data_IF_719556449144
#
_entry.id   IF_719556449144
#
_cell.length_a   1.000
_cell.length_b   1.000
_cell.length_c   1.000
_cell.angle_alpha   90.00
_cell.angle_beta   90.00
_cell.angle_gamma   90.00
#
_symmetry.space_group_name_H-M   'P 1'
#
loop_
_entity.id
_entity.type
_entity.pdbx_description
1 polymer ?
#
# COMPACT_ATOMS: atom_id res chain seq x y z
N UNK A 1 1.38 16.58 -37.02
CA UNK A 1 3.06 16.46 -36.92
C UNK A 1 2.50 16.04 -35.32
N UNK A 2 3.28 14.72 -34.52
CA UNK A 2 3.30 14.54 -33.43
C UNK A 2 3.92 15.32 -32.74
N UNK A 3 3.79 15.23 -31.56
CA UNK A 3 4.16 16.13 -29.61
C UNK A 3 4.23 15.12 -28.96
N UNK A 4 5.48 15.01 -28.38
CA UNK A 4 5.70 14.31 -27.44
C UNK A 4 5.63 15.09 -26.31
N UNK A 5 5.11 14.70 -24.67
CA UNK A 5 5.44 15.36 -23.78
C UNK A 5 6.21 13.84 -22.82
N UNK A 6 7.36 15.01 -21.90
CA UNK A 6 8.39 14.06 -21.34
C UNK A 6 8.25 14.71 -19.99
N UNK A 7 7.67 13.31 -18.86
CA UNK A 7 8.57 13.99 -17.38
C UNK A 7 9.50 12.67 -17.71
N UNK A 8 10.77 13.09 -17.28
CA UNK A 8 12.39 12.74 -17.46
C UNK A 8 12.45 11.73 -16.20
N UNK A 9 11.83 12.44 -15.35
CA UNK A 9 12.02 11.76 -13.54
C UNK A 9 10.76 12.45 -12.49
N UNK A 10 10.22 11.30 -12.42
CA UNK A 10 9.07 11.87 -11.84
C UNK A 10 9.45 12.07 -10.35
N UNK A 11 9.24 13.29 -9.47
CA UNK A 11 9.79 13.21 -8.23
C UNK A 11 8.86 12.88 -7.22
N UNK A 12 9.16 13.09 -5.90
CA UNK A 12 8.16 12.21 -4.57
C UNK A 12 7.07 11.56 -5.09
N UNK A 13 7.75 10.11 -5.39
CA UNK A 13 7.42 9.05 -5.92
C UNK A 13 8.72 7.92 -4.92
N UNK A 14 8.50 6.70 -4.64
CA UNK A 14 8.99 5.95 -4.70
C UNK A 14 9.45 5.24 -5.64
N UNK A 15 11.14 5.12 -5.64
CA UNK A 15 11.73 4.47 -6.81
C UNK A 15 12.08 5.53 -8.04
N UNK A 16 12.43 5.15 -8.83
CA UNK A 16 12.75 5.94 -10.10
C UNK A 16 11.63 5.44 -11.58
N UNK A 17 11.19 6.62 -11.94
CA UNK A 17 10.05 6.53 -13.41
C UNK A 17 10.01 7.91 -13.54
N UNK A 18 9.42 7.79 -15.35
CA UNK A 18 8.93 8.71 -16.14
C UNK A 18 8.09 8.40 -16.58
N UNK A 19 7.23 9.55 -17.27
CA UNK A 19 5.96 9.68 -18.16
C UNK A 19 6.51 10.05 -19.81
N UNK A 20 5.78 9.48 -20.82
CA UNK A 20 6.18 9.66 -22.15
C UNK A 20 4.93 9.28 -22.61
N UNK A 21 4.33 10.90 -23.25
CA UNK A 21 3.27 10.84 -23.84
C UNK A 21 3.62 11.43 -25.29
N UNK A 22 2.64 10.71 -26.63
CA UNK A 22 2.78 10.54 -27.98
C UNK A 22 1.19 11.16 -28.40
N UNK A 23 1.30 12.50 -28.58
CA UNK A 23 0.11 13.16 -29.25
C UNK A 23 0.21 13.23 -30.77
N UNK A 24 -1.16 12.61 -31.53
CA UNK A 24 -0.97 12.44 -32.81
C UNK A 24 -1.97 13.56 -33.08
N UNK A 25 -2.55 13.80 -34.76
CA UNK A 25 -3.49 14.59 -35.51
C UNK A 25 -4.99 14.48 -34.47
N UNK A 26 -5.35 13.29 -34.27
CA UNK A 26 -6.49 12.84 -33.54
C UNK A 26 -6.42 12.32 -32.16
N UNK A 27 -5.44 12.87 -31.51
CA UNK A 27 -5.24 12.67 -30.23
C UNK A 27 -4.13 11.81 -29.37
N UNK A 28 -4.32 11.32 -28.37
CA UNK A 28 -3.82 10.40 -27.31
C UNK A 28 -2.89 9.41 -28.38
N UNK A 29 -1.81 9.13 -28.55
CA UNK A 29 -1.54 7.82 -29.80
C UNK A 29 -1.24 6.86 -28.70
N UNK A 30 0.12 7.05 -27.34
CA UNK A 30 0.59 6.52 -26.55
C UNK A 30 0.92 7.33 -24.88
N UNK A 31 0.30 6.51 -23.88
CA UNK A 31 0.99 6.77 -23.01
C UNK A 31 2.21 5.83 -22.43
N UNK A 32 3.03 6.06 -21.80
CA UNK A 32 3.71 5.04 -21.34
C UNK A 32 4.61 5.32 -20.20
N UNK A 33 4.33 4.48 -18.54
CA UNK A 33 4.48 4.63 -17.49
C UNK A 33 6.06 4.20 -17.32
N UNK A 34 7.27 5.10 -17.56
CA UNK A 34 8.36 4.24 -17.88
C UNK A 34 9.02 3.76 -16.70
N UNK A 35 9.11 3.17 -16.02
CA UNK A 35 9.89 2.10 -14.80
C UNK A 35 11.37 2.02 -15.23
N UNK A 36 12.07 2.88 -14.49
CA UNK A 36 13.62 2.54 -15.02
C UNK A 36 14.37 2.23 -13.69
N UNK A 37 13.77 2.03 -12.29
CA UNK A 37 14.57 1.32 -11.17
C UNK A 37 14.94 -0.13 -11.73
N UNK A 38 16.11 -0.97 -11.29
CA UNK A 38 16.90 -1.47 -11.50
C UNK A 38 16.16 -3.04 -11.23
N UNK A 39 15.81 -4.17 -12.05
CA UNK A 39 15.39 -5.29 -12.09
C UNK A 39 15.65 -6.07 -10.69
N UNK A 40 14.79 -6.49 -9.85
CA UNK A 40 15.59 -7.28 -8.61
C UNK A 40 15.18 -8.50 -8.37
N UNK A 41 15.50 -9.68 -8.44
CA UNK A 41 15.15 -10.93 -8.50
C UNK A 41 14.61 -11.48 -7.22
N UNK A 42 13.65 -11.29 -6.80
CA UNK A 42 13.49 -11.12 -4.94
C UNK A 42 12.76 -12.95 -4.98
N UNK A 43 11.90 -13.07 -6.36
CA UNK A 43 11.29 -14.20 -6.27
C UNK A 43 12.20 -15.16 -6.55
N UNK A 44 13.05 -15.25 -7.37
CA UNK A 44 14.86 -16.00 -7.56
C UNK A 44 15.46 -16.42 -6.63
N UNK A 45 15.37 -14.93 -5.85
CA UNK A 45 16.45 -15.27 -4.73
C UNK A 45 15.95 -15.54 -3.31
N UNK A 46 14.67 -15.91 -2.82
CA UNK A 46 13.92 -16.99 -2.29
C UNK A 46 14.56 -18.32 -2.43
N UNK A 47 13.96 -18.90 -3.74
CA UNK A 47 14.79 -19.90 -4.56
C UNK A 47 15.72 -20.67 -3.80
N UNK A 48 15.36 -21.90 -3.21
CA UNK A 48 16.77 -22.40 -2.58
C UNK A 48 16.86 -22.40 -1.12
N UNK A 49 16.54 -21.00 -0.50
CA UNK A 49 16.56 -20.65 0.89
C UNK A 49 15.23 -21.66 1.55
N UNK A 50 16.04 -21.66 3.00
CA UNK A 50 14.77 -21.96 4.04
C UNK A 50 13.51 -21.32 4.60
N UNK A 51 12.91 -21.81 4.74
CA UNK A 51 11.57 -20.95 4.77
C UNK A 51 11.60 -19.61 6.16
N UNK A 52 12.36 -20.05 6.89
CA UNK A 52 12.77 -18.81 7.87
C UNK A 52 13.30 -17.89 7.53
N UNK A 53 13.91 -17.96 6.30
CA UNK A 53 15.21 -16.89 5.70
C UNK A 53 14.19 -16.06 5.04
N UNK A 54 12.89 -16.14 4.15
CA UNK A 54 12.21 -15.56 3.66
C UNK A 54 11.51 -14.32 4.29
N UNK A 55 11.02 -14.27 5.40
CA UNK A 55 10.31 -13.24 6.05
C UNK A 55 11.53 -11.88 5.87
N UNK A 56 12.80 -12.42 6.19
CA UNK A 56 14.42 -11.52 6.47
C UNK A 56 14.34 -10.77 4.82
N UNK A 57 14.31 -11.95 3.95
CA UNK A 57 15.01 -11.47 2.42
C UNK A 57 13.72 -10.37 1.68
N UNK A 58 12.71 -10.68 2.12
CA UNK A 58 11.19 -10.11 1.29
C UNK A 58 10.99 -8.77 1.78
N UNK A 59 11.30 -8.77 2.79
CA UNK A 59 11.26 -7.47 3.76
C UNK A 59 11.82 -5.96 3.41
N UNK A 60 13.16 -6.56 2.57
CA UNK A 60 14.09 -5.48 1.58
C UNK A 60 13.16 -5.23 0.28
N UNK A 61 11.97 -6.06 -0.40
CA UNK A 61 11.60 -5.75 -1.58
C UNK A 61 11.20 -3.77 -1.23
N UNK A 62 10.98 -3.53 -0.57
CA UNK A 62 10.85 -2.06 -0.09
C UNK A 62 10.70 -1.66 1.81
N UNK A 63 11.39 -0.12 1.73
CA UNK A 63 11.27 0.07 2.90
C UNK A 63 10.41 -0.04 3.41
N UNK A 64 9.20 0.88 3.15
CA UNK A 64 8.02 1.55 3.56
C UNK A 64 7.36 0.20 3.56
N UNK A 65 7.20 -0.68 2.53
CA UNK A 65 6.13 -1.60 2.99
C UNK A 65 6.72 -2.88 3.53
N UNK A 66 8.30 -2.74 4.14
CA UNK A 66 8.65 -3.73 4.86
C UNK A 66 8.24 -4.93 5.79
N UNK A 67 7.05 -4.08 6.91
CA UNK A 67 6.16 -4.98 7.57
C UNK A 67 5.57 -5.59 6.74
N UNK A 68 4.46 -5.03 5.44
CA UNK A 68 3.40 -5.69 5.26
C UNK A 68 4.07 -7.15 4.69
N UNK A 69 5.15 -6.81 3.57
CA UNK A 69 5.65 -8.35 2.86
C UNK A 69 6.03 -9.23 4.23
N UNK A 70 6.47 -8.51 5.11
CA UNK A 70 6.77 -9.87 5.92
C UNK A 70 5.94 -10.46 6.66
N UNK A 71 4.98 -9.79 7.08
CA UNK A 71 3.27 -10.36 7.52
C UNK A 71 2.51 -11.26 6.45
N UNK A 72 2.65 -10.94 5.28
CA UNK A 72 2.01 -11.39 4.15
C UNK A 72 2.80 -12.89 3.89
N UNK A 73 4.21 -12.78 3.61
CA UNK A 73 5.15 -13.72 3.90
C UNK A 73 4.61 -14.57 4.73
N UNK A 74 5.06 -14.57 6.01
CA UNK A 74 4.46 -15.59 7.18
C UNK A 74 3.24 -16.13 6.59
N UNK A 75 2.28 -15.06 6.16
CA UNK A 75 0.83 -16.08 6.59
C UNK A 75 0.78 -16.93 5.45
N UNK A 76 1.64 -16.85 4.20
CA UNK A 76 1.54 -17.74 3.11
C UNK A 76 2.57 -19.20 3.62
N UNK A 77 3.73 -18.92 4.32
CA UNK A 77 4.41 -19.84 5.08
C UNK A 77 3.55 -20.69 5.96
N UNK A 78 3.34 -20.03 6.80
CA UNK A 78 2.14 -21.01 7.79
C UNK A 78 1.25 -21.61 7.33
N UNK A 79 0.68 -21.54 6.16
CA UNK A 79 -0.45 -21.43 5.29
C UNK A 79 0.58 -23.22 4.91
N UNK A 80 1.51 -22.79 4.31
CA UNK A 80 2.32 -24.07 3.53
C UNK A 80 3.31 -25.04 4.91
N UNK A 81 2.91 -25.16 5.72
CA UNK A 81 3.43 -25.86 7.12
C UNK A 81 2.45 -26.08 8.05
N UNK A 82 1.05 -25.88 7.90
CA UNK A 82 -0.15 -25.93 8.55
C UNK A 82 0.13 -25.64 9.98
N UNK A 83 0.65 -24.30 10.40
CA UNK A 83 0.67 -23.64 11.17
C UNK A 83 -0.57 -22.47 11.27
N UNK A 84 -1.20 -22.92 12.60
CA UNK A 84 -2.39 -21.73 12.91
C UNK A 84 -1.67 -20.79 13.88
N UNK A 85 -1.48 -19.39 13.71
CA UNK A 85 -1.16 -18.83 14.92
C UNK A 85 -2.22 -18.43 15.94
N UNK A 86 -1.90 -18.27 17.26
CA UNK A 86 -3.04 -17.55 18.32
C UNK A 86 -3.44 -16.49 18.10
N UNK A 87 -5.26 -16.12 18.54
CA UNK A 87 -5.43 -14.59 18.40
C UNK A 87 -4.43 -13.71 18.62
N UNK A 88 -3.85 -13.65 20.30
CA UNK A 88 -2.80 -12.55 20.45
C UNK A 88 -1.66 -12.31 19.50
N UNK A 89 -1.40 -13.57 18.33
CA UNK A 89 -0.21 -13.58 17.45
C UNK A 89 -1.05 -12.48 16.71
N UNK A 90 -2.38 -12.65 15.98
CA UNK A 90 -3.01 -12.13 14.73
C UNK A 90 -3.10 -10.68 15.57
N UNK A 91 -3.64 -10.30 16.58
CA UNK A 91 -3.78 -8.98 17.04
C UNK A 91 -2.59 -7.96 17.34
N UNK A 92 -1.54 -8.52 17.51
CA UNK A 92 -0.15 -7.95 17.73
C UNK A 92 0.10 -7.57 16.10
N UNK A 93 -0.13 -8.62 15.53
CA UNK A 93 0.31 -8.46 13.74
C UNK A 93 -0.36 -7.26 12.80
N UNK A 94 -1.63 -7.53 13.23
CA UNK A 94 -2.21 -6.34 13.18
C UNK A 94 -2.13 -4.87 13.46
N UNK A 95 -1.92 -5.06 14.82
CA UNK A 95 -1.24 -3.64 15.52
C UNK A 95 -0.12 -3.11 14.65
N UNK A 96 0.64 -3.84 14.46
CA UNK A 96 1.89 -3.33 13.46
C UNK A 96 1.62 -3.09 12.14
N UNK A 97 0.59 -3.75 11.53
CA UNK A 97 0.34 -3.56 10.40
C UNK A 97 -0.74 -1.47 10.35
N UNK A 98 -1.16 -1.77 10.96
CA UNK A 98 -1.63 0.03 11.43
C UNK A 98 -0.58 0.84 11.79
N UNK A 99 0.69 0.77 12.39
CA UNK A 99 1.74 1.12 12.36
C UNK A 99 2.09 1.60 10.89
N UNK A 100 2.08 0.47 10.25
CA UNK A 100 2.89 1.08 8.61
C UNK A 100 1.44 1.25 7.84
N UNK A 101 0.42 1.39 8.03
CA UNK A 101 -0.48 2.21 7.26
C UNK A 101 -0.67 3.85 8.17
N UNK A 102 -0.34 3.60 9.08
CA UNK A 102 -0.24 5.08 9.70
C UNK A 102 1.45 6.35 9.47
N UNK A 103 2.22 5.24 9.06
CA UNK A 103 3.62 5.81 8.40
C UNK A 103 3.50 6.11 6.97
N UNK A 104 2.76 5.26 6.05
CA UNK A 104 2.75 5.38 5.01
C UNK A 104 2.05 6.40 4.21
N UNK A 105 0.72 6.19 5.08
CA UNK A 105 -0.35 7.32 4.73
C UNK A 105 0.05 8.82 5.01
N UNK A 106 0.53 9.12 5.95
CA UNK A 106 1.11 10.36 6.64
C UNK A 106 2.37 11.03 6.15
N UNK A 107 3.04 9.66 5.33
CA UNK A 107 4.32 10.22 4.89
C UNK A 107 3.70 10.69 2.89
N UNK A 108 2.83 9.70 2.73
CA UNK A 108 2.08 10.01 1.24
C UNK A 108 1.47 11.13 1.19
N UNK A 109 0.42 11.58 2.20
CA UNK A 109 -1.01 12.15 1.99
C UNK A 109 0.33 14.19 2.42
N UNK A 110 1.13 13.75 3.09
CA UNK A 110 1.09 15.15 3.56
C UNK A 110 2.71 15.93 3.03
N UNK A 111 3.24 14.58 3.10
CA UNK A 111 4.76 14.71 2.47
C UNK A 111 5.23 14.90 0.74
N UNK A 112 4.16 14.19 0.33
CA UNK A 112 4.73 13.69 -1.58
C UNK A 112 3.00 14.41 -2.39
N UNK A 113 2.32 14.21 -2.02
CA UNK A 113 0.81 15.06 -2.30
C UNK A 113 0.18 15.94 -2.00
N UNK A 114 0.46 16.58 -0.78
CA UNK A 114 -0.01 17.84 -0.20
C UNK A 114 0.71 18.78 -1.02
N UNK A 115 1.65 19.08 -1.36
CA UNK A 115 2.72 20.30 -2.32
C UNK A 115 2.22 20.69 -3.29
N UNK A 116 1.48 19.50 -4.06
CA UNK A 116 1.35 19.41 -5.32
C UNK A 116 -0.42 20.40 -5.22
N UNK A 117 -1.19 19.83 -3.89
CA UNK A 117 -2.51 20.30 -4.04
C UNK A 117 -2.72 22.10 -3.05
N UNK A 118 -1.24 22.54 -2.75
CA UNK A 118 -1.04 23.56 -2.08
C UNK A 118 -0.02 24.58 -2.99
N UNK A 119 0.69 23.90 -4.12
CA UNK A 119 1.17 24.54 -4.98
C UNK A 119 2.42 25.22 -4.97
N UNK A 120 3.05 24.00 -4.20
CA UNK A 120 4.44 24.02 -4.09
C UNK A 120 5.62 22.79 -4.37
N UNK A 121 6.22 23.17 -4.50
CA UNK A 121 7.50 22.41 -5.37
C UNK A 121 7.72 20.96 -4.89
N UNK A 122 7.88 21.27 -3.12
CA UNK A 122 8.29 19.98 -2.40
C UNK A 122 7.95 20.37 -0.83
N UNK A 123 7.87 19.47 -0.01
CA UNK A 123 8.17 19.36 1.27
C UNK A 123 8.57 20.51 2.30
N UNK A 124 10.02 20.73 1.69
CA UNK A 124 10.68 21.70 1.73
C UNK A 124 9.92 23.17 2.06
N UNK A 125 9.62 23.58 0.93
CA UNK A 125 8.87 24.29 0.05
C UNK A 125 7.81 24.83 1.50
N UNK A 126 6.96 23.70 1.71
CA UNK A 126 5.68 23.48 2.09
C UNK A 126 5.89 23.97 3.87
N UNK A 127 7.19 23.34 4.44
CA UNK A 127 7.54 23.55 5.62
C UNK A 127 7.74 25.19 6.26
N UNK A 128 8.54 25.26 5.08
CA UNK A 128 8.56 26.92 4.87
C UNK A 128 7.22 27.97 5.18
N UNK A 129 6.46 27.61 4.55
CA UNK A 129 5.19 28.06 4.41
C UNK A 129 4.02 27.59 5.23
N UNK A 130 3.95 25.99 5.51
CA UNK A 130 3.08 26.08 6.94
C UNK A 130 4.32 24.73 7.68
N UNK A 131 4.61 24.93 8.31
CA UNK A 131 5.56 24.52 9.18
C UNK A 131 4.85 23.86 10.26
N UNK A 132 3.74 24.16 10.75
CA UNK A 132 2.25 23.47 11.40
C UNK A 132 1.68 21.42 10.95
N UNK A 133 1.42 22.27 9.75
CA UNK A 133 1.10 21.03 8.95
C UNK A 133 2.36 19.36 8.69
N UNK A 134 3.14 19.94 8.66
CA UNK A 134 4.56 19.09 8.16
C UNK A 134 4.64 18.89 9.44
N UNK A 135 4.89 19.40 10.91
CA UNK A 135 5.49 19.18 12.18
C UNK A 135 4.55 17.63 12.20
N UNK A 136 2.82 18.82 12.22
CA UNK A 136 1.87 17.51 12.34
C UNK A 136 2.18 15.79 11.45
N UNK A 137 2.64 16.06 10.43
CA UNK A 137 2.73 15.12 9.48
C UNK A 137 3.94 13.88 9.77
N UNK A 138 5.28 14.64 10.36
CA UNK A 138 5.79 14.14 10.77
C UNK A 138 5.62 12.85 12.42
N UNK A 139 5.20 13.73 13.77
CA UNK A 139 4.80 13.31 14.33
C UNK A 139 3.54 11.74 14.25
N UNK A 140 2.81 11.95 13.31
CA UNK A 140 2.03 10.93 12.73
C UNK A 140 2.62 10.23 11.86
N UNK A 141 3.90 10.01 11.67
CA UNK A 141 4.86 9.04 10.97
C UNK A 141 5.59 8.54 11.94
N UNK A 142 6.04 9.45 12.70
CA UNK A 142 6.87 8.80 13.75
C UNK A 142 6.29 7.71 15.06
N UNK A 143 4.53 7.92 14.56
CA UNK A 143 3.52 7.22 15.91
C UNK A 143 3.48 6.08 14.92
N UNK A 144 3.72 5.95 13.52
CA UNK A 144 3.09 4.90 12.73
C UNK A 144 4.78 3.61 13.29
N UNK A 145 5.97 4.52 12.89
CA UNK A 145 7.33 4.02 13.30
C UNK A 145 7.19 3.37 14.77
N UNK A 146 6.73 4.03 15.72
CA UNK A 146 6.78 3.38 17.37
C UNK A 146 6.32 2.54 17.21
N UNK A 147 5.10 1.91 16.46
CA UNK A 147 4.06 0.56 16.57
C UNK A 147 4.75 0.12 15.90
N UNK A 148 5.58 0.06 14.63
CA UNK A 148 6.11 -1.17 14.28
C UNK A 148 7.76 -1.45 15.00
N UNK A 149 8.14 -0.48 15.43
CA UNK A 149 9.31 -0.72 16.53
C UNK A 149 9.16 -1.57 17.49
N UNK A 150 7.82 -1.41 17.84
CA UNK A 150 7.35 -1.88 19.60
C UNK A 150 7.17 -3.73 19.20
N UNK A 151 6.56 -3.81 18.32
CA UNK A 151 5.83 -4.89 17.68
C UNK A 151 6.71 -5.68 17.01
N UNK A 152 7.61 -5.05 15.86
CA UNK A 152 8.65 -5.86 14.58
C UNK A 152 9.62 -5.58 15.28
N UNK A 153 10.24 -4.86 16.31
CA UNK A 153 11.66 -4.50 16.35
C UNK A 153 12.45 -3.41 15.69
N UNK A 154 12.11 -2.97 13.81
CA UNK A 154 12.41 -2.02 13.63
C UNK A 154 11.38 -1.57 12.85
N UNK A 155 11.05 0.17 12.79
CA UNK A 155 10.26 0.94 11.80
C UNK A 155 10.75 -0.18 10.38
N UNK A 156 11.78 -0.71 9.76
CA UNK A 156 12.11 -1.27 8.56
C UNK A 156 13.21 -2.50 8.77
N UNK A 157 12.31 -2.85 7.76
CA UNK A 157 13.17 -4.37 7.70
C UNK A 157 12.73 -5.36 9.24
N UNK A 158 11.93 -5.60 10.01
CA UNK A 158 11.29 -6.30 10.87
C UNK A 158 12.36 -7.43 11.23
N UNK A 159 12.17 -7.77 12.35
CA UNK A 159 13.47 -8.59 12.83
C UNK A 159 12.65 -9.80 13.84
N UNK A 160 11.43 -9.02 14.68
CA UNK A 160 10.65 -9.86 15.83
C UNK A 160 9.89 -11.18 15.18
N UNK A 161 9.49 -10.88 13.91
CA UNK A 161 8.55 -11.71 13.26
C UNK A 161 9.14 -13.21 13.07
N UNK A 162 8.47 -14.03 13.62
CA UNK A 162 8.97 -15.65 12.84
C UNK A 162 7.59 -16.50 12.69
N UNK A 163 8.03 -17.72 11.99
CA UNK A 163 6.82 -18.55 11.90
C UNK A 163 5.99 -18.77 13.04
N UNK A 164 5.30 -18.70 13.40
CA UNK A 164 4.06 -19.25 14.54
C UNK A 164 4.14 -18.15 15.41
N UNK A 165 5.07 -16.82 14.97
CA UNK A 165 4.43 -15.94 16.48
C UNK A 165 5.73 -14.89 16.22
N UNK A 166 5.90 -14.56 17.24
CA UNK A 166 6.98 -13.40 17.55
C UNK A 166 8.21 -13.78 18.85
N UNK A 167 9.52 -13.28 18.00
CA UNK A 167 10.44 -13.61 19.09
C UNK A 167 10.65 -12.75 20.33
N UNK A 168 9.87 -11.84 20.78
CA UNK A 168 9.97 -11.07 21.78
C UNK A 168 8.05 -10.03 21.87
N UNK A 169 7.49 -10.29 22.62
CA UNK A 169 6.28 -9.89 22.95
C UNK A 169 6.42 -8.26 23.60
N UNK A 170 5.58 -7.42 23.28
CA UNK A 170 5.53 -5.64 23.79
C UNK A 170 5.24 -6.02 25.42
N UNK A 171 5.98 -5.04 26.20
CA UNK A 171 5.80 -4.92 27.63
C UNK A 171 4.39 -4.54 27.81
N UNK A 172 3.62 -4.17 28.98
CA UNK A 172 2.87 -3.52 29.60
C UNK A 172 2.86 -1.60 29.61
N UNK A 173 4.47 -1.75 29.68
CA UNK A 173 5.07 0.21 29.43
C UNK A 173 5.48 0.15 28.25
N UNK A 174 5.57 -0.95 27.18
CA UNK A 174 5.51 -0.38 25.64
C UNK A 174 4.18 -0.12 25.12
N UNK A 175 2.50 -0.76 25.48
CA UNK A 175 1.62 -0.65 25.59
C UNK A 175 0.94 0.92 26.12
N UNK A 176 1.35 1.19 27.54
CA UNK A 176 0.88 2.00 28.11
C UNK A 176 1.31 3.59 27.01
N UNK A 177 2.66 3.25 26.75
CA UNK A 177 3.48 4.12 26.26
C UNK A 177 3.01 4.60 24.43
N UNK A 178 2.31 2.89 24.17
CA UNK A 178 1.64 3.15 22.50
C UNK A 178 0.03 3.58 23.15
N UNK A 179 -1.03 3.55 23.96
CA UNK A 179 -1.96 4.53 23.99
C UNK A 179 -2.04 6.00 24.38
N UNK A 180 -1.01 6.26 24.86
CA UNK A 180 -0.95 8.26 25.06
C UNK A 180 -0.13 8.28 23.52
N UNK A 181 0.63 8.08 22.39
CA UNK A 181 1.15 8.65 21.65
C UNK A 181 -0.07 8.31 20.79
N UNK A 182 -0.99 6.86 20.57
CA UNK A 182 -2.26 6.80 19.89
C UNK A 182 -3.35 7.88 19.95
N UNK A 183 -3.67 8.03 21.42
CA UNK A 183 -4.37 9.49 22.11
C UNK A 183 -4.18 11.06 21.25
N UNK A 184 -2.53 10.79 21.48
CA UNK A 184 -2.51 12.47 20.74
C UNK A 184 -2.57 12.32 19.10
N UNK A 185 -2.42 10.97 18.66
CA UNK A 185 -2.23 11.11 17.33
C UNK A 185 -3.84 11.24 16.72
N UNK A 186 -4.97 10.95 17.09
CA UNK A 186 -5.97 11.48 16.96
C UNK A 186 -6.03 12.74 16.89
N UNK A 187 -5.77 14.02 18.05
CA UNK A 187 -5.21 15.16 17.93
C UNK A 187 -5.38 15.75 17.02
N UNK A 188 -3.72 14.88 16.30
CA UNK A 188 -2.74 15.07 14.80
C UNK A 188 -3.65 14.93 13.72
N UNK A 189 -4.54 14.10 13.58
CA UNK A 189 -5.74 13.53 12.85
C UNK A 189 -6.71 14.55 12.78
N UNK A 190 -7.73 15.08 13.81
CA UNK A 190 -8.12 16.09 13.46
C UNK A 190 -8.09 17.21 13.30
N UNK A 191 -6.42 17.76 13.06
CA UNK A 191 -5.47 18.84 13.06
C UNK A 191 -5.82 18.64 11.29
N UNK A 192 -5.17 17.42 11.01
CA UNK A 192 -5.12 17.26 9.63
C UNK A 192 -6.17 17.34 8.38
N UNK A 193 -7.14 17.15 9.26
CA UNK A 193 -8.65 16.93 8.62
C UNK A 193 -9.16 18.60 8.23
N UNK A 194 -9.26 19.57 9.87
CA UNK A 194 -8.93 20.86 9.63
C UNK A 194 -8.20 21.52 8.11
N UNK A 195 -7.07 20.87 8.07
CA UNK A 195 -6.66 21.47 6.41
C UNK A 195 -7.31 21.02 5.43
N UNK A 196 -7.26 19.80 5.77
CA UNK A 196 -7.91 19.04 3.91
C UNK A 196 -8.94 19.59 4.01
N UNK A 197 -10.37 19.86 4.91
CA UNK A 197 -11.19 20.36 4.15
C UNK A 197 -11.46 21.77 3.73
N UNK A 198 -9.94 22.67 3.47
CA UNK A 198 -9.86 23.38 3.01
C UNK A 198 -9.28 23.30 1.59
N UNK A 199 -8.97 22.27 1.23
CA UNK A 199 -8.42 21.94 -0.06
C UNK A 199 -9.50 21.18 -0.96
N UNK A 200 -9.61 22.07 -2.22
CA UNK A 200 -10.27 21.48 -3.58
C UNK A 200 -9.27 20.76 -4.30
N UNK A 201 -9.76 19.54 -4.74
CA UNK A 201 -9.27 18.69 -5.18
C UNK A 201 -9.08 18.80 -6.83
N UNK A 202 -8.25 18.77 -7.54
CA UNK A 202 -7.82 18.97 -9.25
C UNK A 202 -9.15 18.08 -10.04
N UNK A 203 -9.62 19.22 -10.46
CA UNK A 203 -11.27 18.42 -11.44
C UNK A 203 -10.85 18.03 -12.84
N UNK A 204 -9.03 17.65 -12.95
CA UNK A 204 -9.34 17.45 -14.41
C UNK A 204 -8.57 16.28 -15.22
N UNK A 205 -9.48 15.19 -14.19
CA UNK A 205 -9.49 13.57 -14.63
C UNK A 205 -10.44 13.24 -14.29
N UNK A 206 -11.63 12.74 -15.30
CA UNK A 206 -12.89 12.51 -14.50
C UNK A 206 -13.39 11.16 -15.33
N UNK A 207 -12.33 10.15 -15.27
CA UNK A 207 -12.50 8.75 -15.72
C UNK A 207 -12.98 7.69 -14.37
N UNK A 208 -14.27 6.96 -15.07
CA UNK A 208 -14.37 5.93 -13.65
C UNK A 208 -13.20 4.60 -13.57
N UNK A 209 -12.93 4.17 -12.61
CA UNK A 209 -11.91 3.36 -11.93
C UNK A 209 -12.83 2.04 -11.74
N UNK A 210 -12.17 1.15 -12.07
CA UNK A 210 -12.55 0.01 -11.39
C UNK A 210 -11.86 -0.65 -10.82
N UNK A 211 -12.27 -1.19 -9.47
CA UNK A 211 -11.70 -0.92 -8.07
C UNK A 211 -11.83 -2.88 -7.54
N UNK A 212 -10.26 -3.09 -7.03
CA UNK A 212 -10.26 -4.45 -6.38
C UNK A 212 -9.80 -4.71 -4.89
N UNK A 213 -10.05 -5.06 -4.24
CA UNK A 213 -9.76 -5.17 -3.05
C UNK A 213 -10.10 -6.21 -2.29
N UNK A 214 -9.05 -6.66 -1.23
CA UNK A 214 -9.71 -7.97 -0.42
C UNK A 214 -11.07 -7.73 0.43
N UNK A 215 -11.83 -8.53 0.30
CA UNK A 215 -13.24 -8.67 1.40
C UNK A 215 -12.63 -8.74 2.49
N UNK A 216 -12.55 -7.81 3.89
CA UNK A 216 -12.70 -7.76 4.67
C UNK A 216 -12.84 -9.15 5.96
N UNK A 217 -12.01 -9.71 6.32
CA UNK A 217 -12.11 -10.71 7.52
C UNK A 217 -12.78 -10.13 8.53
N UNK A 218 -14.18 -9.98 9.17
CA UNK A 218 -14.54 -9.87 10.55
C UNK A 218 -13.97 -8.45 10.87
N UNK A 219 -13.14 -8.01 12.35
CA UNK A 219 -13.14 -6.73 12.06
C UNK A 219 -11.65 -6.20 11.74
N UNK A 220 -10.10 -7.50 10.84
CA UNK A 220 -9.50 -7.36 10.43
C UNK A 220 -9.76 -6.24 8.86
N UNK A 221 -9.79 -4.98 8.81
CA UNK A 221 -10.36 -4.26 7.64
C UNK A 221 -9.24 -4.34 6.39
N UNK A 222 -8.07 -4.89 6.64
CA UNK A 222 -6.62 -5.28 5.68
C UNK A 222 -6.19 -6.63 5.39
N UNK A 223 -6.97 -7.59 5.96
CA UNK A 223 -6.71 -9.20 6.01
C UNK A 223 -8.28 -9.49 5.55
N UNK A 224 -8.02 -10.46 4.57
CA UNK A 224 -8.93 -11.06 3.54
C UNK A 224 -8.57 -12.80 2.92
N UNK A 225 -9.52 -13.16 2.61
CA UNK A 225 -9.29 -14.84 2.36
C UNK A 225 -9.79 -14.97 0.67
N UNK A 226 -10.57 -13.78 0.23
CA UNK A 226 -10.87 -13.51 -0.87
C UNK A 226 -10.70 -12.10 -1.77
N UNK A 227 -10.67 -11.73 -2.76
CA UNK A 227 -10.47 -10.42 -3.28
C UNK A 227 -12.03 -10.13 -4.59
N UNK A 228 -12.85 -8.84 -4.06
CA UNK A 228 -13.49 -8.48 -4.80
C UNK A 228 -13.53 -7.13 -5.83
N UNK A 229 -13.98 -7.70 -6.92
CA UNK A 229 -14.13 -6.49 -7.86
C UNK A 229 -15.24 -5.49 -7.96
N UNK A 230 -15.01 -4.25 -8.41
CA UNK A 230 -16.29 -3.58 -8.32
C UNK A 230 -17.69 -3.54 -9.70
N UNK A 231 -16.97 -4.65 -10.06
CA UNK A 231 -18.27 -5.24 -11.30
C UNK A 231 -18.79 -6.73 -11.15
N UNK A 232 -18.74 -7.05 -9.40
CA UNK A 232 -19.16 -7.88 -8.64
C UNK A 232 -18.08 -9.59 -8.72
N UNK A 233 -17.26 -9.54 -9.56
CA UNK A 233 -15.96 -10.67 -9.93
C UNK A 233 -15.57 -11.09 -8.37
N UNK A 234 -15.34 -12.34 -8.11
CA UNK A 234 -14.82 -12.34 -6.74
C UNK A 234 -14.39 -13.80 -6.98
N UNK A 235 -13.10 -13.72 -6.50
CA UNK A 235 -11.83 -14.74 -6.29
C UNK A 235 -11.02 -14.97 -5.01
N UNK A 236 -10.91 -16.20 -4.56
CA UNK A 236 -10.57 -16.60 -3.32
C UNK A 236 -9.05 -16.07 -3.53
N UNK A 237 -7.96 -16.09 -2.74
CA UNK A 237 -7.03 -15.59 -3.00
C UNK A 237 -5.93 -16.98 -3.52
N UNK A 238 -6.02 -18.13 -2.72
CA UNK A 238 -4.68 -19.26 -3.58
C UNK A 238 -5.17 -19.30 -5.19
N UNK A 239 -6.28 -18.82 -5.58
CA UNK A 239 -6.78 -18.36 -7.22
C UNK A 239 -6.27 -16.93 -7.49
N UNK A 240 -5.52 -16.26 -6.77
CA UNK A 240 -5.48 -15.15 -7.60
C UNK A 240 -4.75 -14.63 -8.33
N UNK A 241 -3.87 -15.76 -9.62
CA UNK A 241 -3.63 -15.62 -10.83
C UNK A 241 -4.91 -16.05 -11.91
N UNK A 242 -6.01 -16.15 -11.84
CA UNK A 242 -7.44 -15.85 -12.36
C UNK A 242 -7.96 -13.98 -12.02
N UNK A 243 -7.66 -13.51 -11.32
CA UNK A 243 -7.60 -11.59 -10.59
C UNK A 243 -5.95 -11.25 -11.64
N UNK A 244 -4.72 -11.46 -11.35
CA UNK A 244 -3.80 -11.29 -11.89
C UNK A 244 -2.98 -11.38 -13.06
N UNK A 245 -2.81 -11.01 -14.08
CA UNK A 245 -2.04 -11.70 -15.40
C UNK A 245 -0.95 -11.13 -15.39
N UNK A 246 0.55 -11.15 -14.75
CA UNK A 246 0.85 -10.04 -14.80
C UNK A 246 1.97 -10.60 -16.01
N UNK A 247 2.79 -9.15 -16.88
CA UNK A 247 3.22 -9.42 -18.12
C UNK A 247 3.96 -7.99 -17.90
N UNK A 248 5.08 -8.26 -18.70
CA UNK A 248 6.39 -7.45 -19.36
C UNK A 248 5.70 -6.65 -20.36
N UNK A 249 6.61 -5.65 -19.91
CA UNK A 249 6.05 -4.53 -21.28
C UNK A 249 7.08 -3.53 -22.26
N UNK A 250 7.56 -3.47 -22.90
CA UNK A 250 8.91 -3.12 -23.87
C UNK A 250 9.50 -1.81 -23.24
N UNK A 251 8.30 -0.96 -22.42
CA UNK A 251 8.41 0.21 -22.26
C UNK A 251 8.84 0.80 -20.38
N UNK A 252 8.74 -0.93 -20.00
CA UNK A 252 8.74 -0.27 -18.59
C UNK A 252 9.60 -1.72 -17.74
N UNK A 253 11.01 -1.54 -16.56
CA UNK A 253 11.24 -2.83 -16.06
C UNK A 253 10.10 -3.73 -15.29
N UNK A 254 8.97 -2.64 -14.98
CA UNK A 254 8.27 -3.07 -14.14
C UNK A 254 6.44 -4.05 -14.68
N UNK A 255 6.47 -5.26 -13.95
CA UNK A 255 5.21 -6.17 -14.66
C UNK A 255 3.99 -4.98 -14.81
N UNK A 256 2.90 -5.31 -15.67
CA UNK A 256 1.99 -4.87 -15.46
C UNK A 256 0.64 -5.95 -15.29
N UNK A 257 -0.48 -5.44 -14.85
CA UNK A 257 -1.77 -6.61 -14.46
C UNK A 257 -3.09 -5.74 -15.56
N UNK A 258 -3.71 -6.84 -15.89
CA UNK A 258 -4.90 -7.00 -16.14
C UNK A 258 -6.17 -8.10 -16.43
N UNK A 259 -7.07 -7.32 -15.57
CA UNK A 259 -7.84 -8.55 -15.29
C UNK A 259 -8.72 -8.25 -16.91
N UNK A 260 -8.95 -10.02 -17.71
CA UNK A 260 -9.87 -9.76 -18.95
C UNK A 260 -9.87 -8.70 -19.75
N UNK A 261 -8.72 -8.37 -20.14
CA UNK A 261 -7.80 -7.55 -20.82
C UNK A 261 -8.37 -5.98 -20.48
N UNK A 262 -8.61 -5.92 -19.37
CA UNK A 262 -8.83 -4.45 -18.77
C UNK A 262 -8.35 -3.94 -17.46
N UNK A 263 -7.74 -2.52 -17.49
CA UNK A 263 -7.16 -2.19 -16.07
C UNK A 263 -7.98 -1.88 -14.77
N UNK A 264 -7.58 -2.24 -13.63
CA UNK A 264 -8.03 -1.74 -12.39
C UNK A 264 -7.09 -1.04 -11.71
N UNK A 265 -7.82 -0.94 -10.46
CA UNK A 265 -7.44 -0.19 -9.47
C UNK A 265 -7.01 -1.03 -8.10
N UNK A 266 -5.82 -0.98 -7.34
CA UNK A 266 -6.07 -1.58 -6.00
C UNK A 266 -5.86 -0.37 -5.08
N UNK A 267 -5.82 -0.24 -3.39
CA UNK A 267 -5.55 1.11 -2.84
C UNK A 267 -6.41 1.13 -2.10
N UNK A 268 -6.59 2.57 -1.27
CA UNK A 268 -7.41 3.24 -0.53
C UNK A 268 -8.35 3.30 -1.20
N UNK A 269 -8.36 3.71 -2.24
CA UNK A 269 -10.36 4.31 -2.86
C UNK A 269 -10.85 3.23 -3.57
N UNK A 270 -10.18 2.20 -4.16
CA UNK A 270 -10.88 0.92 -4.52
C UNK A 270 -11.10 -0.11 -3.13
N UNK A 271 -10.56 0.14 -1.74
CA UNK A 271 -10.87 -0.40 -0.75
C UNK A 271 -12.26 0.32 -0.21
N UNK A 272 -12.22 1.29 -0.04
CA UNK A 272 -13.04 2.19 0.48
C UNK A 272 -14.34 2.29 -0.45
N UNK A 273 -14.30 2.21 -2.06
CA UNK A 273 -15.20 2.46 -2.85
C UNK A 273 -16.37 0.58 -2.60
N UNK A 274 -15.31 -0.34 -1.74
CA UNK A 274 -16.02 -1.82 -1.64
C UNK A 274 -16.51 -2.04 -0.46
N UNK A 275 -15.68 -1.29 0.35
CA UNK A 275 -15.92 -1.84 1.94
C UNK A 275 -16.13 -0.71 2.86
N UNK A 276 -16.34 0.76 2.18
CA UNK A 276 -16.57 1.68 2.81
C UNK A 276 -17.83 1.69 3.88
N UNK A 277 -18.69 0.55 4.06
CA UNK A 277 -19.70 0.42 4.81
C UNK A 277 -19.19 -0.02 6.73
N UNK A 278 -17.88 -0.90 6.08
CA UNK A 278 -16.98 -1.33 7.17
C UNK A 278 -16.25 0.04 8.17
N UNK A 279 -16.50 1.14 7.46
CA UNK A 279 -15.58 2.05 8.26
C UNK A 279 -16.53 2.79 9.17
N UNK A 280 -16.13 2.50 10.29
CA UNK A 280 -16.65 3.43 11.32
C UNK A 280 -16.08 5.08 12.00
N UNK A 281 -16.42 5.18 13.37
CA UNK A 281 -16.19 5.82 14.48
C UNK A 281 -15.80 7.42 13.52
N UNK A 282 -14.33 8.04 14.05
CA UNK A 282 -14.09 9.09 14.02
C UNK A 282 -13.22 9.10 12.67
N UNK A 283 -12.99 7.81 12.01
CA UNK A 283 -12.59 7.94 10.56
C UNK A 283 -13.91 8.03 9.48
N UNK A 284 -15.02 7.46 9.61
CA UNK A 284 -16.21 7.73 9.07
C UNK A 284 -16.60 9.41 9.42
N UNK A 285 -16.47 9.84 10.10
CA UNK A 285 -16.92 11.12 10.82
C UNK A 285 -16.00 12.32 10.15
N UNK A 286 -14.55 11.65 9.75
CA UNK A 286 -13.34 12.22 8.54
C UNK A 286 -13.40 11.70 7.69
N UNK A 287 -14.59 11.28 6.97
CA UNK A 287 -15.04 10.81 5.41
C UNK A 287 -16.11 12.10 5.35
N UNK A 288 -16.79 11.60 6.03
CA UNK A 288 -17.90 12.77 5.88
C UNK A 288 -17.24 14.35 5.69
N UNK A 289 -16.54 14.69 6.83
CA UNK A 289 -16.36 16.34 6.20
C UNK A 289 -15.49 16.60 5.52
N UNK A 290 -14.27 15.58 5.14
CA UNK A 290 -13.59 15.76 3.66
C UNK A 290 -14.70 15.64 2.38
N UNK A 291 -15.88 15.47 2.24
CA UNK A 291 -16.81 15.28 1.68
C UNK A 291 -16.62 14.14 0.23
N UNK A 292 -15.65 12.94 0.57
CA UNK A 292 -15.33 12.34 0.03
C UNK A 292 -16.29 11.73 -0.51
N UNK A 293 -16.54 11.29 -2.28
CA UNK A 293 -17.89 10.95 -2.25
C UNK A 293 -17.04 9.73 -3.36
N UNK A 294 -17.97 8.58 -3.06
CA UNK A 294 -17.68 6.64 -3.87
C UNK A 294 -18.86 6.37 -4.33
N UNK A 295 -18.69 5.73 -5.69
CA UNK A 295 -17.10 5.75 -6.80
C UNK A 295 -16.80 7.15 -7.32
N UNK A 296 -15.56 7.24 -6.83
CA UNK A 296 -15.33 8.48 -7.25
C UNK A 296 -14.26 8.23 -9.00
N UNK A 297 -14.75 9.23 -9.87
CA UNK A 297 -14.03 9.54 -11.20
C UNK A 297 -12.53 10.36 -10.86
N UNK A 298 -12.42 10.92 -10.20
CA UNK A 298 -11.34 11.53 -9.64
C UNK A 298 -10.32 10.66 -9.00
N UNK A 299 -9.51 10.28 -9.53
CA UNK A 299 -8.31 9.79 -8.62
C UNK A 299 -7.84 10.45 -7.71
N UNK A 300 -7.29 11.44 -7.56
CA UNK A 300 -6.58 12.60 -6.85
C UNK A 300 -7.72 12.06 -5.54
N UNK A 301 -9.27 11.76 -5.62
CA UNK A 301 -9.71 11.35 -4.22
C UNK A 301 -8.69 10.33 -3.61
N UNK A 302 -8.12 9.40 -4.05
CA UNK A 302 -7.11 8.43 -3.39
C UNK A 302 -6.71 9.03 -2.24
N UNK A 303 -5.89 10.63 -2.43
CA UNK A 303 -5.47 11.30 -1.19
C UNK A 303 -6.23 10.90 -0.17
N UNK A 304 -7.74 11.49 -0.22
CA UNK A 304 -8.44 11.63 0.74
C UNK A 304 -8.70 10.17 1.37
N UNK A 305 -8.90 9.41 0.22
CA UNK A 305 -9.11 7.55 0.69
C UNK A 305 -8.06 7.21 1.88
N UNK A 306 -7.04 7.86 1.95
CA UNK A 306 -5.83 7.44 2.20
C UNK A 306 -5.86 8.42 3.64
N UNK A 307 -5.81 9.89 3.99
CA UNK A 307 -6.47 9.58 4.82
C UNK A 307 -7.26 9.46 5.94
N UNK A 308 -9.06 9.16 5.07
CA UNK A 308 -9.64 8.34 5.85
C UNK A 308 -9.30 6.98 6.89
N UNK A 309 -8.32 6.41 6.05
CA UNK A 309 -7.55 4.88 6.33
C UNK A 309 -6.64 5.47 7.30
N UNK A 310 -6.19 6.29 7.29
CA UNK A 310 -4.93 6.94 8.33
C UNK A 310 -5.40 7.19 9.59
N UNK A 311 -7.01 7.62 9.53
CA UNK A 311 -7.90 7.56 10.90
C UNK A 311 -8.31 6.75 11.24
N UNK A 312 -8.83 5.72 10.46
CA UNK A 312 -8.82 4.12 10.76
C UNK A 312 -8.01 3.46 11.90
N UNK A 313 -6.72 3.63 11.28
CA UNK A 313 -5.36 3.05 11.31
C UNK A 313 -5.10 3.68 13.08
N UNK A 314 -4.98 5.05 13.36
CA UNK A 314 -5.31 5.43 14.20
C UNK A 314 -6.20 4.78 15.85
N UNK A 315 -6.91 5.19 14.78
CA UNK A 315 -8.39 4.77 16.39
C UNK A 315 -8.47 3.05 16.38
N UNK A 316 -8.41 2.45 15.62
CA UNK A 316 -8.21 1.04 15.38
C UNK A 316 -6.56 0.22 16.32
N UNK A 317 -5.87 0.97 16.36
CA UNK A 317 -4.96 0.54 16.85
C UNK A 317 -5.00 1.14 18.08
N UNK A 318 -5.75 2.51 18.62
CA UNK A 318 -5.70 2.40 20.17
C UNK A 318 -6.73 1.40 20.49
N UNK A 319 -7.74 0.80 19.77
CA UNK A 319 -8.84 -0.08 20.42
C UNK A 319 -8.10 -1.52 20.82
N UNK A 320 -7.24 -1.64 19.61
CA UNK A 320 -6.05 -3.06 19.92
C UNK A 320 -5.58 -2.93 21.60
N UNK A 321 -4.17 -2.05 21.35
CA UNK A 321 -3.80 -1.03 22.25
C UNK A 321 -4.19 -1.52 23.77
N UNK A 322 -5.79 -0.64 24.09
CA UNK A 322 -6.79 -1.04 24.75
C UNK A 322 -7.21 -2.31 25.70
N UNK A 323 -7.46 -3.02 23.74
CA UNK A 323 -8.00 -4.60 24.54
C UNK A 323 -6.67 -5.30 25.36
N UNK A 324 -5.34 -5.02 25.10
CA UNK A 324 -4.46 -5.92 25.13
C UNK A 324 -4.17 -5.62 26.57
N UNK A 325 -4.20 -3.83 26.86
CA UNK A 325 -4.41 -3.39 28.45
C UNK A 325 -4.81 -4.26 29.03
N UNK A 326 -6.66 -4.24 29.22
CA UNK A 326 -7.30 -5.03 29.59
C UNK A 326 -6.88 -6.07 29.75
N UNK A 327 -6.89 -6.99 28.97
CA UNK A 327 -7.24 -8.53 29.40
C UNK A 327 -5.80 -9.27 29.56
N UNK A 328 -3.96 -8.27 29.43
CA UNK A 328 -2.52 -8.14 29.40
C UNK A 328 -2.39 -9.72 28.10
N UNK A 329 -1.25 -9.41 28.05
CA UNK A 329 -0.45 -9.88 27.14
C UNK A 329 0.39 -11.45 27.89
N UNK A 330 -0.12 -12.54 27.24
CA UNK A 330 0.17 -13.83 27.60
C UNK A 330 1.56 -14.14 27.12
N UNK A 331 2.07 -14.49 28.07
CA UNK A 331 3.65 -15.13 27.70
C UNK A 331 3.77 -16.42 27.08
N UNK A 332 3.58 -16.62 25.42
CA UNK A 332 3.15 -17.73 24.95
C UNK A 332 4.56 -17.68 23.60
N UNK A 333 5.04 -19.03 23.65
CA UNK A 333 6.16 -19.11 22.39
C UNK A 333 5.48 -18.84 21.43
N UNK A 334 6.25 -18.95 20.30
CA UNK A 334 6.10 -18.75 18.70
C UNK A 334 5.43 -20.76 18.78
N UNK A 335 4.54 -20.93 17.76
CA UNK A 335 4.13 -22.10 17.86
C UNK A 335 5.11 -23.16 17.03
N UNK A 336 5.33 -24.19 17.65
CA UNK A 336 6.74 -25.30 16.52
C UNK A 336 5.72 -25.66 15.22
N UNK A 337 7.19 -25.60 15.00
CA UNK A 337 7.10 -25.91 13.46
C UNK A 337 7.57 -27.14 13.00
N UNK A 338 6.75 -27.96 12.17
CA UNK A 338 7.41 -29.11 11.63
C UNK A 338 7.85 -28.87 10.61
N UNK A 339 8.72 -29.17 9.98
CA UNK A 339 9.49 -28.60 8.29
C UNK A 339 7.86 -30.09 7.36
N UNK A 340 7.76 -29.55 6.20
CA UNK A 340 7.68 -30.12 5.26
C UNK A 340 6.97 -30.00 4.15
N UNK A 341 6.90 -30.86 3.08
CA UNK A 341 6.23 -30.26 1.90
C UNK A 341 4.90 -29.38 1.27
N UNK A 342 4.74 -28.74 1.44
CA UNK A 342 3.61 -27.88 1.19
C UNK A 342 3.55 -26.66 0.30
N UNK A 343 2.21 -25.98 -0.18
CA UNK A 343 2.17 -24.95 -0.80
C UNK A 343 1.45 -23.95 -0.36
N UNK A 344 1.50 -22.25 -0.12
CA UNK A 344 0.44 -21.60 1.07
C UNK A 344 0.65 -20.16 -0.07
N UNK A 345 -0.41 -19.57 0.40
CA UNK A 345 -0.70 -18.54 -0.81
C UNK A 345 -1.55 -17.56 0.21
N UNK A 346 -0.84 -16.08 0.58
CA UNK A 346 -1.47 -15.38 1.18
C UNK A 346 -1.63 -14.26 0.44
N UNK A 347 -2.88 -13.06 1.48
CA UNK A 347 -2.93 -11.59 0.15
C UNK A 347 -2.65 -10.98 1.93
N UNK A 348 -2.96 -9.27 1.67
CA UNK A 348 -3.02 -8.66 2.46
C UNK A 348 -3.02 -7.07 1.89
N UNK A 349 -3.87 -6.22 2.76
CA UNK A 349 -3.97 -5.18 1.88
C UNK A 349 -3.04 -3.77 2.75
N UNK A 350 -2.09 -3.73 1.33
CA UNK A 350 -1.01 -2.83 2.11
C UNK A 350 -1.35 -1.49 1.97
N UNK A 351 -0.62 -0.07 2.21
CA UNK A 351 -1.39 0.79 2.07
C UNK A 351 -1.50 0.79 0.53
N UNK A 352 -0.73 0.91 -0.61
CA UNK A 352 -0.64 0.99 -1.98
C UNK A 352 -1.86 -0.24 -2.39
N UNK A 353 -2.40 -0.79 -1.52
CA UNK A 353 -3.47 -1.92 -2.48
C UNK A 353 -3.02 -3.64 -2.18
N UNK A 354 -3.51 -4.74 -2.64
CA UNK A 354 -3.52 -5.80 -2.36
C UNK A 354 -2.52 -6.63 -2.82
N UNK A 355 -1.42 -7.25 -1.78
CA UNK A 355 -0.26 -7.47 -1.81
C UNK A 355 -0.20 -8.98 -1.78
N UNK A 356 -0.07 -10.47 -2.83
CA UNK A 356 0.06 -11.44 -2.59
C UNK A 356 1.52 -12.49 -2.91
N UNK A 357 1.38 -12.71 -2.11
CA UNK A 357 2.35 -14.07 -1.60
C UNK A 357 2.42 -15.19 -1.88
N UNK A 358 3.33 -16.43 -2.49
CA UNK A 358 2.57 -17.11 -2.60
C UNK A 358 4.27 -18.58 -2.66
N UNK A 359 4.34 -19.22 -1.79
CA UNK A 359 5.08 -20.43 -2.01
C UNK A 359 5.03 -22.06 -1.71
N UNK A 360 5.79 -22.46 -2.61
CA UNK A 360 6.17 -23.97 -2.24
C UNK A 360 6.89 -24.34 -2.07
N UNK A 361 6.77 -25.13 -0.68
CA UNK A 361 8.45 -25.50 -0.22
C UNK A 361 7.78 -27.19 -0.59
N UNK A 362 9.51 -27.83 -0.32
CA UNK A 362 9.86 -28.54 -0.32
C UNK A 362 9.90 -29.92 1.50
N UNK A 363 10.21 -31.22 1.48
CA UNK A 363 10.07 -32.05 2.57
C UNK A 363 10.82 -31.46 3.86
N UNK A 364 12.31 -30.45 3.55
CA UNK A 364 13.12 -29.72 4.19
C UNK A 364 13.00 -28.51 4.59
N UNK A 365 11.56 -27.64 3.80
CA UNK A 365 11.30 -26.30 4.19
C UNK A 365 11.98 -25.64 3.35
N UNK A 366 12.69 -26.05 2.21
CA UNK A 366 13.36 -24.74 1.38
C UNK A 366 11.91 -24.81 0.35
N UNK A 367 12.29 -23.15 -0.37
CA UNK A 367 11.24 -22.47 -1.02
C UNK A 367 11.93 -23.18 -2.36
N UNK A 368 10.69 -23.93 -3.21
CA UNK A 368 10.67 -24.48 -4.52
C UNK A 368 10.44 -23.67 -5.54
N UNK A 369 9.28 -22.58 -5.21
CA UNK A 369 8.44 -22.03 -5.72
C UNK A 369 8.12 -21.29 -5.03
N UNK A 370 8.69 -19.08 -5.96
CA UNK A 370 7.83 -18.04 -5.20
C UNK A 370 7.17 -17.26 -5.83
N UNK A 371 6.24 -16.49 -5.74
CA UNK A 371 5.18 -15.35 -6.57
C UNK A 371 4.84 -14.67 -5.58
N UNK A 372 5.09 -13.26 -6.11
CA UNK A 372 5.14 -11.92 -5.03
C UNK A 372 4.36 -11.16 -6.16
N UNK A 373 2.67 -10.88 -6.01
CA UNK A 373 2.58 -9.89 -6.64
C UNK A 373 2.14 -8.10 -6.01
N UNK A 374 2.83 -7.31 -6.08
CA UNK A 374 2.68 -6.03 -5.82
C UNK A 374 1.30 -5.27 -5.44
N UNK A 375 0.95 -4.52 -4.96
CA UNK A 375 -0.36 -3.12 -5.92
C UNK A 375 0.18 -2.60 -7.05
N UNK A 376 1.28 -2.14 -6.83
CA UNK A 376 1.95 -1.01 -7.49
C UNK A 376 1.68 -1.44 -9.13
N UNK A 377 2.68 -3.01 -8.98
CA UNK A 377 2.32 -3.65 -10.46
C UNK A 377 0.96 -3.68 -11.37
N UNK A 378 -0.02 -4.09 -10.38
CA UNK A 378 -1.21 -4.18 -10.65
C UNK A 378 -1.94 -3.07 -10.85
N UNK A 379 -1.14 -1.88 -10.78
CA UNK A 379 -1.85 -0.30 -10.45
C UNK A 379 -1.37 0.12 -12.25
N UNK A 380 -0.23 -0.01 -12.69
CA UNK A 380 -0.03 0.62 -13.89
C UNK A 380 -0.56 0.61 -15.19
N UNK A 381 -1.26 -0.24 -15.79
CA UNK A 381 -2.20 -0.10 -16.78
C UNK A 381 -3.21 0.49 -16.49
N UNK A 382 -3.63 1.08 -14.83
CA UNK A 382 -4.88 2.09 -15.12
C UNK A 382 -4.10 3.32 -14.64
N UNK A 383 -2.82 3.23 -14.20
CA UNK A 383 -2.29 4.51 -14.54
C UNK A 383 -2.16 4.99 -15.71
N UNK A 384 -1.43 4.11 -16.39
CA UNK A 384 -1.89 5.13 -17.79
C UNK A 384 -3.02 5.04 -18.67
N UNK A 385 -3.74 4.56 -17.91
CA UNK A 385 -5.18 5.16 -19.02
C UNK A 385 -5.63 6.64 -18.20
N UNK A 386 -5.53 6.77 -16.48
CA UNK A 386 -5.69 7.72 -16.01
C UNK A 386 -5.00 8.93 -16.81
N UNK A 387 -3.37 8.91 -16.93
CA UNK A 387 -2.52 9.97 -17.28
C UNK A 387 -3.35 10.13 -18.69
N UNK A 388 -3.95 8.97 -19.59
CA UNK A 388 -4.03 9.54 -20.90
C UNK A 388 -5.32 10.16 -21.23
N UNK A 389 -6.63 9.97 -20.33
CA UNK A 389 -7.66 11.06 -19.63
C UNK A 389 -7.13 11.54 -19.97
N UNK A 390 -5.62 12.56 -18.14
CA UNK A 390 -5.72 13.90 -18.35
C UNK A 390 -5.72 14.56 -19.00
N UNK A 391 -4.52 13.69 -20.22
CA UNK A 391 -4.11 15.02 -21.66
C UNK A 391 -4.50 15.66 -22.19
N UNK A 392 -5.96 13.97 -22.43
CA UNK A 392 -7.38 14.08 -23.57
C UNK A 392 -8.00 15.47 -22.45
N UNK A 393 -8.07 15.59 -21.58
CA UNK A 393 -9.28 16.23 -20.64
C UNK A 393 -8.20 18.10 -21.00
N UNK A 394 -7.11 17.83 -20.90
CA UNK A 394 -5.97 19.39 -21.48
C UNK A 394 -5.57 19.36 -22.63
N UNK A 395 -6.34 19.07 -23.67
CA UNK A 395 -6.68 19.23 -25.27
C UNK A 395 -6.20 20.87 -25.31
N UNK A 396 -5.38 21.18 -25.39
CA UNK A 396 -4.81 22.90 -25.76
C UNK A 396 -4.00 23.41 -24.42
N UNK A 397 -3.81 22.67 -23.77
CA UNK A 397 -3.32 23.27 -22.81
C UNK A 397 -1.48 23.10 -23.18
N UNK A 398 -0.38 24.08 -22.46
CA UNK A 398 1.17 24.00 -22.25
C UNK A 398 1.53 22.90 -21.94
N UNK A 399 2.43 22.26 -22.88
CA UNK A 399 3.40 21.15 -22.13
C UNK A 399 3.71 21.17 -20.57
N UNK A 400 4.01 22.60 -20.27
CA UNK A 400 4.16 22.69 -18.61
C UNK A 400 2.74 22.23 -17.62
N UNK A 401 1.61 22.56 -18.01
CA UNK A 401 0.58 22.58 -17.14
C UNK A 401 0.07 21.02 -17.52
N UNK A 402 0.50 20.70 -18.68
CA UNK A 402 0.65 18.89 -18.93
C UNK A 402 1.32 18.17 -18.26
N UNK A 403 2.52 18.56 -17.85
CA UNK A 403 3.43 17.75 -17.20
C UNK A 403 2.81 17.87 -15.67
N UNK A 404 2.53 19.13 -15.05
CA UNK A 404 1.91 19.18 -13.92
C UNK A 404 0.84 18.02 -13.98
N UNK A 405 -0.51 18.09 -14.42
CA UNK A 405 -1.37 17.13 -14.45
C UNK A 405 -1.02 15.66 -14.45
N UNK A 406 -0.08 15.19 -15.66
CA UNK A 406 0.71 14.12 -14.86
C UNK A 406 1.29 13.77 -14.03
N UNK A 407 2.24 14.45 -13.47
CA UNK A 407 3.23 14.30 -12.00
C UNK A 407 1.39 13.99 -11.20
N UNK A 408 0.76 15.02 -11.02
CA UNK A 408 -0.48 14.88 -10.09
C UNK A 408 -0.98 14.10 -9.83
N UNK A 409 -1.82 13.21 -11.16
CA UNK A 409 -2.21 11.78 -11.14
C UNK A 409 -1.32 10.88 -11.23
N UNK A 410 0.04 10.34 -11.57
CA UNK A 410 0.57 9.30 -11.12
C UNK A 410 0.88 9.53 -9.71
N UNK A 411 1.19 10.59 -8.74
CA UNK A 411 1.21 10.70 -7.25
C UNK A 411 0.53 9.96 -6.53
N UNK A 412 -1.13 10.24 -7.55
CA UNK A 412 -2.48 10.09 -6.77
C UNK A 412 -2.47 8.41 -6.39
N UNK A 413 -1.79 7.86 -7.23
CA UNK A 413 -1.94 6.37 -7.04
C UNK A 413 -0.75 5.86 -5.64
N UNK A 414 0.11 6.64 -5.05
CA UNK A 414 1.13 6.23 -4.38
C UNK A 414 2.27 5.46 -5.05
N UNK A 415 2.90 5.27 -6.02
CA UNK A 415 3.18 4.51 -6.48
C UNK A 415 4.83 3.62 -5.96
N UNK A 416 4.88 2.62 -5.64
CA UNK A 416 5.96 2.17 -4.83
C UNK A 416 6.71 1.21 -6.07
N UNK A 417 7.76 2.11 -6.59
CA UNK A 417 8.14 1.37 -8.02
C UNK A 417 9.34 0.19 -7.85
N UNK A 418 10.10 0.59 -6.36
CA UNK A 418 10.80 -0.64 -6.19
C UNK A 418 10.12 -1.75 -6.08
N UNK A 419 8.29 -2.08 -5.17
CA UNK A 419 7.91 -3.14 -5.13
C UNK A 419 7.77 -3.95 -6.36
N UNK A 420 7.40 -2.57 -7.67
CA UNK A 420 7.27 -3.30 -9.14
C UNK A 420 7.81 -4.18 -9.78
N UNK A 421 9.22 -4.09 -9.64
CA UNK A 421 10.30 -4.73 -10.51
C UNK A 421 11.24 -5.45 -10.09
N UNK A 422 10.58 -6.94 -9.72
CA UNK A 422 11.01 -8.08 -8.84
C UNK A 422 10.83 -9.19 -10.50
N UNK A 423 11.20 -10.06 -10.09
CA UNK A 423 10.95 -11.45 -11.59
C UNK A 423 11.74 -12.50 -11.29
N UNK A 424 11.44 -13.89 -11.47
CA UNK A 424 12.38 -14.83 -11.57
C UNK A 424 13.63 -14.89 -12.49
N UNK A 425 12.88 -14.47 -13.34
CA UNK A 425 14.43 -14.42 -14.61
C UNK A 425 14.20 -12.99 -15.19
N UNK A 426 15.63 -12.40 -15.89
CA UNK A 426 15.49 -11.54 -16.73
C UNK A 426 15.41 -11.82 -17.90
N UNK A 427 14.43 -11.62 -18.87
CA UNK A 427 13.38 -11.99 -20.19
C UNK A 427 14.65 -11.54 -21.25
#
# INVERSE_FOLDING_TARGET
MSRTIVVDHLARIEGHAGITVVLGGDGVERVDFNVTEGIRLFEGLVCGRHCIDVPAIVSRICAICSHGHTITALSALEQALHVTVSAQTRTLRDLAYQGANIESHALHVFCLALPDLLGHPSVVSLAGANPAAVGMALRLKKLGNTIQEIVGGRAVHPVNYVIGGFGRLPSTDDLLQLKAALEAGLNDCAAALALLRTIALPAFVNEPVRCAALIPRDEAFFFGDAVRLSDGFEVPVDKYLTLTNERAVAHSHAKFSLHDGRSYMVGALARLSLHGDRIQGAARDAWNAVGLTLPSTNIVANNLAQFVELVYSVEHALEIVTALLAQGIADEPPVRVEMRAGEGTAATEVPRGTLFHRYVLDADGCVVAADVITPTAQNFSNVEDQLRAAVRDGAGETDEVLRSRLEIVARAYDPCVSCSVHAIRVL
#
